data_IF_877054788694
#
_entry.id   IF_877054788694
#
_cell.length_a   1.000
_cell.length_b   1.000
_cell.length_c   1.000
_cell.angle_alpha   90.00
_cell.angle_beta   90.00
_cell.angle_gamma   90.00
#
_symmetry.space_group_name_H-M   'P 1'
#
loop_
_entity.id
_entity.type
_entity.pdbx_description
1 polymer ?
#
# COMPACT_ATOMS: atom_id res chain seq x y z
N UNK A 1 20.02 -11.85 -19.10
CA UNK A 1 19.36 -10.72 -17.91
C UNK A 1 17.69 -11.22 -17.56
N UNK A 2 17.51 -12.68 -18.22
CA UNK A 2 16.34 -13.39 -17.40
C UNK A 2 16.24 -13.13 -16.16
N UNK A 3 17.08 -12.90 -15.64
CA UNK A 3 17.73 -13.10 -13.89
C UNK A 3 17.03 -12.30 -12.79
N UNK A 4 17.67 -10.99 -13.72
CA UNK A 4 16.67 -9.44 -13.29
C UNK A 4 15.46 -8.96 -12.93
N UNK A 5 14.71 -10.01 -14.03
CA UNK A 5 13.26 -9.69 -14.75
C UNK A 5 12.53 -10.67 -13.53
N UNK A 6 13.32 -11.73 -13.07
CA UNK A 6 12.87 -12.73 -12.10
C UNK A 6 13.34 -12.27 -10.69
N UNK A 7 14.06 -11.40 -10.05
CA UNK A 7 14.72 -10.72 -9.28
C UNK A 7 13.01 -9.68 -8.62
N UNK A 8 12.53 -8.72 -9.68
CA UNK A 8 11.79 -8.28 -10.00
C UNK A 8 10.36 -8.50 -9.46
N UNK A 9 10.16 -9.53 -10.54
CA UNK A 9 8.74 -10.23 -9.84
C UNK A 9 8.85 -10.74 -8.75
N UNK A 10 9.97 -10.90 -8.16
CA UNK A 10 10.29 -11.45 -6.92
C UNK A 10 9.86 -10.93 -6.13
N UNK A 11 10.43 -9.00 -5.99
CA UNK A 11 10.33 -8.57 -5.09
C UNK A 11 9.09 -7.81 -5.24
N UNK A 12 8.27 -7.79 -6.17
CA UNK A 12 7.24 -7.29 -6.13
C UNK A 12 5.92 -8.49 -5.28
N UNK A 13 6.25 -9.55 -5.90
CA UNK A 13 5.50 -10.31 -5.02
C UNK A 13 5.77 -10.47 -3.68
N UNK A 14 6.83 -10.32 -3.21
CA UNK A 14 7.13 -9.88 -1.45
C UNK A 14 6.80 -8.63 -1.34
N UNK A 15 6.54 -7.95 -2.03
CA UNK A 15 5.44 -6.66 -1.82
C UNK A 15 4.26 -6.83 -1.58
N UNK A 16 3.51 -7.66 -1.04
CA UNK A 16 1.53 -8.02 -1.14
C UNK A 16 1.66 -7.04 0.22
N UNK A 17 0.30 -5.93 -0.46
CA UNK A 17 -1.03 -5.42 0.19
C UNK A 17 -0.76 -5.72 1.61
N UNK A 18 -0.61 -4.78 2.69
CA UNK A 18 -1.06 -4.62 3.91
C UNK A 18 -2.37 -5.66 4.54
N UNK A 19 -1.97 -6.64 5.32
CA UNK A 19 -3.29 -6.78 5.99
C UNK A 19 -4.08 -6.25 6.61
N UNK A 20 -5.18 -6.18 7.05
CA UNK A 20 -6.21 -5.85 8.04
C UNK A 20 -5.58 -5.65 9.11
N UNK A 21 -5.18 -6.78 9.61
CA UNK A 21 -4.60 -6.20 11.14
C UNK A 21 -3.59 -5.82 11.31
N UNK A 22 -2.25 -5.87 10.01
CA UNK A 22 -1.48 -5.17 10.06
C UNK A 22 -2.14 -3.07 10.09
N UNK A 23 -2.86 -2.79 9.11
CA UNK A 23 -3.45 -1.51 9.09
C UNK A 23 -4.55 -1.62 10.63
N UNK A 24 -5.02 -2.28 10.98
CA UNK A 24 -5.44 -2.10 12.35
C UNK A 24 -4.16 -1.87 13.11
N UNK A 25 -3.49 -2.16 13.30
CA UNK A 25 -2.27 -2.08 14.47
C UNK A 25 -1.76 -0.56 13.86
N UNK A 26 -1.22 -0.16 12.82
CA UNK A 26 -0.97 1.04 12.67
C UNK A 26 -2.01 2.17 12.90
N UNK A 27 -3.23 2.06 12.35
CA UNK A 27 -4.13 3.62 12.50
C UNK A 27 -4.30 3.01 14.39
N UNK A 28 -4.21 1.97 15.02
CA UNK A 28 -4.65 2.08 17.11
C UNK A 28 -3.22 2.70 17.67
N UNK A 29 -1.91 2.57 16.90
CA UNK A 29 -0.80 3.44 17.29
C UNK A 29 -1.08 5.06 17.16
N UNK A 30 -1.33 5.12 15.68
CA UNK A 30 -1.46 6.71 15.47
C UNK A 30 -2.80 7.39 15.84
N UNK A 31 -3.88 6.60 16.36
CA UNK A 31 -5.13 7.41 17.08
C UNK A 31 -4.18 7.61 18.76
N UNK A 32 -3.70 6.79 18.97
CA UNK A 32 -2.99 6.62 20.42
C UNK A 32 -2.61 7.86 21.01
N UNK A 33 -1.36 8.44 19.84
CA UNK A 33 -0.72 9.60 19.23
C UNK A 33 -1.35 10.28 19.65
N UNK A 34 -2.37 10.51 18.76
CA UNK A 34 -2.91 12.12 18.48
C UNK A 34 -4.05 12.21 19.58
N UNK A 35 -4.93 11.12 20.33
CA UNK A 35 -5.21 11.79 21.47
C UNK A 35 -4.10 12.13 22.34
N UNK A 36 -2.72 11.40 22.73
CA UNK A 36 -2.04 11.63 24.14
C UNK A 36 -1.55 13.07 23.58
N UNK A 37 -1.72 13.55 22.51
CA UNK A 37 -0.67 15.06 22.02
C UNK A 37 -1.69 16.12 21.86
N UNK A 38 -2.93 16.18 21.18
CA UNK A 38 -3.53 16.91 21.43
C UNK A 38 -5.36 16.18 22.38
N UNK A 39 -5.03 16.83 23.33
CA UNK A 39 -6.44 16.87 24.13
C UNK A 39 -7.55 17.39 23.45
N UNK A 40 -8.93 16.34 23.96
CA UNK A 40 -10.19 16.42 23.03
C UNK A 40 -10.58 15.96 21.90
N UNK A 41 -9.68 15.11 21.46
CA UNK A 41 -9.46 14.53 19.72
C UNK A 41 -10.66 13.53 20.16
N UNK A 42 -11.79 13.47 19.25
CA UNK A 42 -12.75 12.43 19.31
C UNK A 42 -12.76 10.74 19.60
N UNK A 43 -13.20 10.44 20.04
CA UNK A 43 -13.17 9.11 20.00
C UNK A 43 -14.15 8.25 19.77
N UNK A 44 -14.52 7.37 18.89
CA UNK A 44 -15.63 6.93 18.18
C UNK A 44 -15.53 5.60 18.94
N UNK A 45 -17.10 4.78 19.15
CA UNK A 45 -17.68 3.97 19.80
C UNK A 45 -17.22 2.42 18.68
N UNK A 46 -17.44 1.80 19.52
CA UNK A 46 -16.70 0.69 19.13
C UNK A 46 -17.24 0.06 17.51
N UNK A 47 -18.25 0.51 17.23
CA UNK A 47 -19.20 0.19 15.78
C UNK A 47 -18.64 1.04 14.98
N UNK A 48 -18.62 2.06 15.10
CA UNK A 48 -17.75 3.02 14.28
C UNK A 48 -16.45 2.87 13.94
N UNK A 49 -15.69 2.21 14.85
CA UNK A 49 -14.41 2.02 14.59
C UNK A 49 -14.44 1.00 13.68
N UNK A 50 -15.39 -0.48 13.96
CA UNK A 50 -14.94 -1.44 12.82
C UNK A 50 -15.15 -0.68 11.55
N UNK A 51 -16.68 -0.32 11.63
CA UNK A 51 -16.78 0.13 9.91
C UNK A 51 -15.40 1.27 9.55
N UNK A 52 -14.89 1.80 9.93
CA UNK A 52 -14.17 2.73 9.65
C UNK A 52 -12.81 1.86 9.34
N UNK A 53 -12.59 0.96 10.58
CA UNK A 53 -11.33 0.30 9.97
C UNK A 53 -11.29 -0.78 8.76
N UNK A 54 -12.80 -1.57 8.73
CA UNK A 54 -12.87 -2.14 7.14
C UNK A 54 -13.20 -1.00 6.20
N UNK A 55 -13.78 -0.07 6.37
CA UNK A 55 -12.67 1.12 5.23
C UNK A 55 -12.17 1.17 4.88
N UNK A 56 -11.22 1.78 5.65
CA UNK A 56 -9.84 1.99 5.45
C UNK A 56 -8.55 0.98 4.91
N UNK A 57 -8.88 -0.32 5.67
CA UNK A 57 -8.15 -1.86 5.54
C UNK A 57 -8.92 -2.01 3.73
N UNK A 58 -9.63 -1.67 3.56
CA UNK A 58 -10.17 -1.93 2.01
C UNK A 58 -9.23 -0.85 0.78
N UNK A 59 -9.56 0.36 1.14
CA UNK A 59 -8.51 1.69 0.49
C UNK A 59 -6.85 1.02 0.61
N UNK A 60 -6.59 0.33 1.57
CA UNK A 60 -4.86 0.72 1.86
C UNK A 60 -4.49 -0.41 1.86
N UNK A 61 -5.34 -1.45 1.75
CA UNK A 61 -4.96 -3.05 1.46
C UNK A 61 -4.19 -3.72 0.38
N UNK A 62 -4.21 -2.79 -0.78
CA UNK A 62 -3.32 -2.74 -2.24
C UNK A 62 -1.91 -2.20 -1.69
N UNK A 63 -1.57 -1.29 -0.72
CA UNK A 63 -0.35 -0.88 0.13
C UNK A 63 0.55 -1.60 0.66
N UNK A 64 2.17 -1.80 -0.23
CA UNK A 64 3.10 -2.67 0.95
C UNK A 64 3.08 -2.00 2.39
N UNK A 65 3.12 -2.94 3.32
CA UNK A 65 2.82 -2.38 4.81
C UNK A 65 4.18 -1.78 4.98
N UNK A 66 5.59 -2.45 4.38
CA UNK A 66 6.36 -1.26 4.46
C UNK A 66 6.25 0.10 4.13
N UNK A 67 5.87 0.21 3.42
CA UNK A 67 5.51 1.82 3.15
C UNK A 67 4.31 2.50 3.82
N UNK A 68 3.31 1.53 4.29
CA UNK A 68 2.17 2.03 5.01
C UNK A 68 3.07 2.58 6.46
N UNK A 69 4.09 1.96 6.95
CA UNK A 69 4.75 2.41 8.08
C UNK A 69 5.50 3.54 7.80
N UNK A 70 5.72 3.60 6.80
CA UNK A 70 7.07 4.87 6.44
C UNK A 70 5.61 6.06 6.41
N UNK A 71 4.69 6.26 5.96
CA UNK A 71 3.50 6.57 6.19
C UNK A 71 3.14 7.15 7.55
N UNK A 72 2.52 6.37 8.56
CA UNK A 72 2.20 5.86 9.55
C UNK A 72 3.17 7.20 10.52
N UNK A 73 4.72 6.74 10.02
CA UNK A 73 5.76 7.34 10.99
C UNK A 73 6.12 8.95 10.49
N UNK A 74 5.43 9.33 9.65
CA UNK A 74 5.55 10.49 8.81
C UNK A 74 4.48 11.32 10.04
N UNK A 75 3.26 10.87 9.62
CA UNK A 75 2.12 11.20 10.36
C UNK A 75 1.83 11.60 12.03
N UNK A 76 2.66 10.28 12.39
CA UNK A 76 3.01 10.48 14.29
C UNK A 76 3.67 11.83 14.27
N UNK A 77 4.69 12.04 13.53
CA UNK A 77 5.47 13.34 13.69
C UNK A 77 5.27 14.69 13.43
N UNK A 78 4.37 14.40 12.20
CA UNK A 78 3.81 15.61 11.28
C UNK A 78 2.14 16.63 11.71
N UNK A 79 1.50 14.89 12.24
CA UNK A 79 0.13 15.09 12.16
C UNK A 79 -0.67 16.13 13.48
N UNK A 80 -1.33 16.84 13.12
CA UNK A 80 -1.55 18.72 14.26
C UNK A 80 -3.03 18.33 14.39
N UNK A 81 -3.56 18.04 13.75
CA UNK A 81 -5.00 18.13 13.93
C UNK A 81 -5.73 16.56 14.68
N UNK A 82 -6.56 17.20 15.33
CA UNK A 82 -7.45 16.12 16.55
C UNK A 82 -8.21 14.91 15.38
N UNK A 83 -8.55 14.82 14.46
CA UNK A 83 -9.22 14.12 13.21
C UNK A 83 -7.86 12.86 12.87
N UNK A 84 -8.85 12.22 13.01
CA UNK A 84 -7.99 11.05 12.44
C UNK A 84 -7.62 11.42 10.63
N UNK A 85 -6.17 11.19 10.34
CA UNK A 85 -6.15 11.31 8.81
C UNK A 85 -6.74 10.58 7.85
N UNK A 86 -7.34 10.83 6.74
CA UNK A 86 -8.36 10.71 5.76
C UNK A 86 -7.38 10.02 4.92
N UNK A 87 -7.64 8.75 4.29
CA UNK A 87 -7.12 7.96 3.14
C UNK A 87 -6.29 8.83 2.20
N UNK A 88 -6.36 9.67 1.77
CA UNK A 88 -5.29 10.96 0.70
C UNK A 88 -4.59 11.25 1.51
N UNK A 89 -4.39 11.84 2.82
CA UNK A 89 -3.49 12.32 3.67
C UNK A 89 -2.43 10.80 3.87
N UNK A 90 -3.19 10.00 4.37
CA UNK A 90 -2.04 8.74 4.48
C UNK A 90 -1.44 8.55 3.13
N UNK A 91 -2.03 8.44 2.02
CA UNK A 91 -1.28 8.52 1.18
C UNK A 91 0.26 9.33 0.24
N UNK A 92 -0.62 10.32 0.99
CA UNK A 92 0.42 11.55 0.24
C UNK A 92 1.71 11.15 0.75
N UNK A 93 2.08 11.19 1.43
CA UNK A 93 3.82 10.65 2.13
C UNK A 93 4.54 9.76 1.06
N UNK A 94 3.70 8.68 0.73
CA UNK A 94 4.32 7.53 0.11
C UNK A 94 3.95 7.64 -1.45
N UNK A 95 3.14 8.70 -1.86
CA UNK A 95 2.72 8.56 -3.44
C UNK A 95 3.85 8.77 -3.83
N UNK A 96 4.85 9.10 -4.26
CA UNK A 96 5.77 9.14 -5.31
C UNK A 96 6.32 7.33 -5.24
N UNK A 97 6.37 7.08 -4.20
CA UNK A 97 6.73 5.49 -4.30
C UNK A 97 5.53 4.52 -5.01
N UNK A 98 4.48 4.85 -4.64
CA UNK A 98 3.57 4.59 -5.18
C UNK A 98 3.82 4.08 -6.46
N UNK A 99 3.49 5.76 -6.96
CA UNK A 99 3.48 5.58 -8.55
C UNK A 99 4.82 4.16 -8.86
N UNK A 100 6.06 4.68 -8.62
CA UNK A 100 7.21 4.12 -9.20
C UNK A 100 6.79 2.33 -8.70
N UNK A 101 5.86 1.79 -7.89
CA UNK A 101 5.88 0.42 -8.07
C UNK A 101 4.53 0.04 -9.01
N UNK A 102 3.88 1.35 -9.32
CA UNK A 102 2.77 1.40 -10.48
C UNK A 102 3.37 1.03 -11.69
N UNK A 103 4.27 2.15 -11.81
CA UNK A 103 5.08 2.32 -13.52
C UNK A 103 5.94 0.25 -13.30
N UNK A 104 6.19 0.10 -12.60
CA UNK A 104 7.37 -0.86 -12.47
C UNK A 104 6.19 -2.08 -13.13
N UNK A 105 5.05 -1.99 -12.43
CA UNK A 105 3.93 -3.42 -12.64
C UNK A 105 3.37 -3.27 -13.73
N UNK A 106 3.60 -2.32 -14.51
CA UNK A 106 2.90 -2.17 -15.88
C UNK A 106 4.07 -2.71 -16.82
N UNK A 107 5.30 -1.94 -16.52
CA UNK A 107 6.70 -2.47 -17.53
C UNK A 107 6.25 -4.19 -17.11
N UNK A 108 6.46 -4.74 -16.24
CA UNK A 108 6.61 -5.97 -16.27
C UNK A 108 4.88 -6.67 -17.06
N UNK A 109 4.06 -6.23 -16.89
CA UNK A 109 3.01 -6.57 -17.44
C UNK A 109 3.38 -6.36 -19.18
N UNK A 110 3.84 -5.61 -19.57
CA UNK A 110 3.54 -4.86 -21.06
C UNK A 110 5.09 -5.98 -21.29
N UNK A 111 6.03 -6.33 -20.40
CA UNK A 111 7.11 -6.88 -21.18
C UNK A 111 6.77 -8.37 -21.09
N UNK A 112 5.90 -8.96 -20.02
CA UNK A 112 4.94 -10.48 -20.21
C UNK A 112 4.39 -10.70 -21.44
N UNK A 113 3.35 -9.81 -21.42
CA UNK A 113 2.69 -9.68 -23.37
C UNK A 113 3.18 -10.03 -23.96
N UNK A 114 4.60 -9.07 -24.26
CA UNK A 114 5.33 -9.65 -25.64
C UNK A 114 6.50 -10.75 -25.79
N UNK A 115 6.57 -10.99 -24.38
CA UNK A 115 7.05 -12.70 -24.28
C UNK A 115 6.23 -13.79 -24.65
N UNK A 116 5.06 -13.26 -24.06
CA UNK A 116 3.92 -14.28 -24.77
C UNK A 116 3.61 -14.45 -26.04
N UNK A 117 3.72 -13.01 -26.86
CA UNK A 117 3.76 -12.84 -28.16
C UNK A 117 4.73 -12.98 -28.83
N UNK A 118 5.83 -13.55 -28.45
CA UNK A 118 6.85 -13.93 -28.84
C UNK A 118 6.65 -15.53 -29.31
N UNK A 119 6.65 -16.31 -28.12
CA UNK A 119 6.31 -17.45 -27.76
C UNK A 119 5.11 -18.24 -28.96
N UNK A 120 3.94 -17.75 -28.47
CA UNK A 120 2.81 -18.12 -29.77
C UNK A 120 3.36 -17.84 -31.39
N UNK A 121 4.05 -16.61 -31.42
CA UNK A 121 4.56 -16.51 -32.92
C UNK A 121 5.76 -17.62 -33.24
N UNK A 122 6.87 -18.00 -32.24
CA UNK A 122 7.54 -19.40 -32.71
C UNK A 122 7.35 -20.58 -32.66
N UNK A 123 6.10 -20.96 -32.00
CA UNK A 123 5.09 -21.82 -31.87
C UNK A 123 4.04 -22.11 -33.36
N UNK A 124 3.78 -20.76 -33.70
CA UNK A 124 2.67 -21.43 -34.65
C UNK A 124 3.43 -20.95 -36.43
N UNK A 125 4.85 -20.87 -36.54
CA UNK A 125 5.85 -21.24 -37.48
C UNK A 125 5.88 -22.48 -37.61
N UNK A 126 5.87 -23.45 -36.70
CA UNK A 126 6.36 -24.53 -36.92
C UNK A 126 5.43 -25.49 -37.57
N UNK A 127 5.82 -25.90 -38.81
CA UNK A 127 4.52 -26.76 -39.24
C UNK A 127 4.59 -28.22 -38.86
#
# INVERSE_FOLDING_TARGET
MIGSVNDLINQLSNMEGATKQEIAKLMHNLALVIRSTLPGADEPDEQDRQTILTHYATELGAVPYPLLQKSFQHLRKHWKYKTFPKIAEIMEPIKEEMGEIEQMYKSLIHLNKLLSHRIERDTGESP
#
